data_IF_318900496133
#
_entry.id   IF_318900496133
#
_cell.length_a   1.000
_cell.length_b   1.000
_cell.length_c   1.000
_cell.angle_alpha   90.00
_cell.angle_beta   90.00
_cell.angle_gamma   90.00
#
_symmetry.space_group_name_H-M   'P 1'
#
loop_
_entity.id
_entity.type
_entity.pdbx_description
1 polymer ?
#
# COMPACT_ATOMS: atom_id res chain seq x y z
N UNK A 1 31.07 -11.05 -1.24
CA UNK A 1 29.90 -10.21 -1.71
C UNK A 1 29.24 -10.55 -0.49
N UNK A 2 28.26 -9.92 0.29
CA UNK A 2 27.99 -10.08 1.54
C UNK A 2 26.82 -11.05 1.03
N UNK A 3 25.99 -12.09 2.33
CA UNK A 3 25.43 -12.90 1.78
C UNK A 3 23.65 -12.11 1.63
N UNK A 4 23.58 -11.15 1.99
CA UNK A 4 22.45 -10.02 1.54
C UNK A 4 22.27 -9.82 0.00
N UNK A 5 23.53 -9.88 -1.00
CA UNK A 5 23.80 -9.41 -2.26
C UNK A 5 23.63 -11.03 -2.86
N UNK A 6 23.88 -12.28 -1.93
CA UNK A 6 23.51 -13.23 -2.72
C UNK A 6 22.09 -13.84 -3.08
N UNK A 7 21.55 -13.29 -1.93
CA UNK A 7 19.97 -13.69 -1.59
C UNK A 7 19.25 -12.61 -2.95
N UNK A 8 20.00 -11.10 -2.90
CA UNK A 8 19.23 -10.63 -4.02
C UNK A 8 19.51 -10.92 -5.62
N UNK A 9 20.55 -11.55 -6.00
CA UNK A 9 20.80 -12.60 -6.82
C UNK A 9 20.60 -13.29 -7.13
N UNK A 10 20.15 -13.96 -6.40
CA UNK A 10 19.22 -15.81 -6.51
C UNK A 10 18.07 -15.49 -6.75
N UNK A 11 16.91 -14.51 -6.35
CA UNK A 11 15.89 -14.12 -6.69
C UNK A 11 15.51 -13.02 -7.37
N UNK A 12 15.99 -12.59 -8.66
CA UNK A 12 16.38 -12.21 -9.64
C UNK A 12 16.81 -13.31 -10.72
N UNK A 13 17.13 -14.02 -10.46
CA UNK A 13 17.31 -15.04 -11.18
C UNK A 13 15.97 -16.06 -11.20
N UNK A 14 15.58 -16.32 -10.18
CA UNK A 14 14.26 -17.06 -10.19
C UNK A 14 12.96 -16.14 -10.90
N UNK A 15 12.98 -15.03 -10.65
CA UNK A 15 12.47 -14.14 -11.42
C UNK A 15 12.30 -14.22 -12.68
N UNK A 16 13.20 -13.78 -12.88
CA UNK A 16 13.98 -13.69 -14.28
C UNK A 16 14.24 -15.06 -15.72
N UNK A 17 14.02 -15.99 -14.53
CA UNK A 17 14.28 -17.58 -15.03
C UNK A 17 15.80 -18.31 -15.92
N UNK A 18 16.34 -17.12 -15.35
CA UNK A 18 18.14 -17.27 -16.05
C UNK A 18 18.64 -17.69 -14.34
N UNK A 19 19.88 -18.09 -14.92
CA UNK A 19 21.44 -18.40 -13.95
C UNK A 19 21.60 -17.19 -13.01
N UNK A 20 21.79 -17.52 -11.70
CA UNK A 20 22.47 -16.55 -10.74
C UNK A 20 23.50 -15.92 -11.05
N UNK A 21 24.40 -16.97 -11.93
CA UNK A 21 26.21 -16.07 -12.58
C UNK A 21 25.87 -15.29 -13.70
N UNK A 22 24.49 -15.01 -13.89
CA UNK A 22 24.25 -13.91 -15.04
C UNK A 22 23.85 -12.83 -14.72
N UNK A 23 23.07 -12.48 -13.57
CA UNK A 23 22.44 -12.12 -12.59
C UNK A 23 23.34 -10.92 -12.01
N UNK A 24 24.68 -12.10 -11.44
CA UNK A 24 26.07 -11.28 -10.37
C UNK A 24 26.97 -10.64 -11.36
N UNK A 25 26.91 -11.41 -13.14
CA UNK A 25 27.89 -10.43 -13.77
C UNK A 25 27.46 -9.25 -14.58
N UNK A 26 25.52 -9.10 -14.62
CA UNK A 26 25.18 -7.79 -15.16
C UNK A 26 25.23 -7.05 -14.01
N UNK A 27 25.19 -7.20 -12.96
CA UNK A 27 24.96 -6.45 -11.66
C UNK A 27 26.12 -5.64 -11.60
N UNK A 28 27.37 -6.36 -11.61
CA UNK A 28 29.20 -6.04 -11.34
C UNK A 28 28.72 -5.15 -12.75
N UNK A 29 29.03 -5.54 -14.20
CA UNK A 29 28.55 -4.20 -15.07
C UNK A 29 27.61 -2.90 -14.81
N UNK A 30 26.87 -3.06 -14.09
CA UNK A 30 25.90 -2.18 -13.85
C UNK A 30 26.25 -0.92 -12.85
N UNK A 31 26.80 -1.84 -11.96
CA UNK A 31 27.56 -1.21 -10.70
C UNK A 31 29.24 -0.42 -10.94
N UNK A 32 29.32 -1.07 -12.52
CA UNK A 32 30.79 -0.41 -13.06
C UNK A 32 30.05 0.81 -13.61
N UNK A 33 28.55 1.12 -14.02
CA UNK A 33 28.47 2.00 -15.16
C UNK A 33 27.92 2.23 -16.37
N UNK A 34 28.13 0.81 -16.97
CA UNK A 34 27.74 0.23 -17.80
C UNK A 34 26.01 0.48 -18.09
N UNK A 35 25.77 0.81 -19.18
CA UNK A 35 24.65 0.97 -19.20
C UNK A 35 23.99 0.20 -20.00
N UNK A 36 22.44 -0.57 -19.93
CA UNK A 36 21.28 -1.88 -20.23
C UNK A 36 22.28 -1.74 -21.97
N UNK A 37 21.63 -0.75 -22.87
CA UNK A 37 22.22 -1.29 -24.44
C UNK A 37 23.34 -1.26 -24.50
N UNK A 38 24.39 -0.88 -23.88
CA UNK A 38 25.79 -0.93 -23.80
C UNK A 38 26.57 -2.83 -23.51
N UNK A 39 25.63 -3.28 -22.46
CA UNK A 39 25.83 -4.30 -22.36
C UNK A 39 25.20 -5.58 -23.15
N UNK A 40 24.15 -5.41 -23.03
CA UNK A 40 23.36 -6.01 -24.43
C UNK A 40 23.44 -6.04 -25.80
N UNK A 41 24.68 -4.87 -25.89
CA UNK A 41 25.17 -4.79 -27.71
C UNK A 41 26.72 -5.26 -27.27
N UNK A 42 27.77 -5.20 -26.19
CA UNK A 42 28.79 -5.29 -26.54
C UNK A 42 29.77 -6.67 -25.05
N UNK A 43 28.25 -6.73 -24.35
CA UNK A 43 28.61 -7.67 -22.84
C UNK A 43 28.31 -9.08 -23.31
N UNK A 44 27.03 -9.64 -24.37
CA UNK A 44 26.81 -10.78 -24.20
C UNK A 44 27.34 -12.14 -23.70
N UNK A 45 28.35 -11.78 -24.30
CA UNK A 45 28.88 -13.14 -23.48
C UNK A 45 29.44 -13.66 -22.19
N UNK A 46 29.32 -12.30 -21.41
CA UNK A 46 30.04 -12.29 -19.92
C UNK A 46 28.76 -12.67 -18.79
N UNK A 47 27.21 -11.51 -19.48
CA UNK A 47 25.64 -12.31 -19.16
C UNK A 47 25.12 -13.28 -19.98
N UNK A 48 25.59 -14.07 -20.14
CA UNK A 48 24.52 -15.33 -21.17
C UNK A 48 24.34 -15.11 -21.86
N UNK A 49 24.27 -14.50 -22.97
CA UNK A 49 22.74 -13.49 -23.92
C UNK A 49 21.95 -13.05 -23.25
N UNK A 50 21.75 -12.36 -21.92
CA UNK A 50 20.44 -11.28 -21.66
C UNK A 50 20.36 -10.55 -22.56
N UNK A 51 19.19 -10.43 -23.06
CA UNK A 51 18.55 -9.54 -23.88
C UNK A 51 18.02 -8.06 -23.17
N UNK A 52 18.16 -7.05 -23.51
CA UNK A 52 17.74 -5.81 -23.37
C UNK A 52 16.32 -5.49 -22.55
N UNK A 53 15.23 -6.32 -22.43
CA UNK A 53 14.42 -6.33 -21.83
C UNK A 53 14.55 -7.29 -20.53
N UNK A 54 15.39 -8.70 -20.52
CA UNK A 54 15.92 -8.79 -19.34
C UNK A 54 16.78 -8.00 -18.61
N UNK A 55 17.62 -7.25 -18.99
CA UNK A 55 18.47 -6.46 -18.72
C UNK A 55 17.88 -5.03 -17.79
N UNK A 56 16.94 -4.66 -18.40
CA UNK A 56 16.03 -3.36 -17.91
C UNK A 56 15.34 -4.42 -16.34
N UNK A 57 14.21 -5.57 -16.89
CA UNK A 57 14.13 -5.85 -15.58
C UNK A 57 15.11 -5.96 -14.60
N UNK A 58 16.01 -6.81 -15.08
CA UNK A 58 17.01 -7.05 -13.57
C UNK A 58 17.78 -5.58 -13.34
N UNK A 59 17.60 -4.63 -14.18
CA UNK A 59 18.32 -2.96 -13.12
C UNK A 59 16.91 -2.21 -12.33
N UNK A 60 16.00 -2.41 -12.66
CA UNK A 60 14.24 -2.08 -11.78
C UNK A 60 14.34 -3.05 -10.63
N UNK A 61 14.69 -4.30 -11.02
CA UNK A 61 14.38 -5.14 -9.51
C UNK A 61 15.48 -5.07 -8.43
N UNK A 62 16.63 -4.91 -9.20
CA UNK A 62 18.07 -5.02 -8.18
C UNK A 62 17.91 -3.70 -7.44
N UNK A 63 17.01 -2.15 -8.07
CA UNK A 63 17.06 -1.34 -7.49
C UNK A 63 16.03 -1.40 -6.32
N UNK A 64 14.91 -1.78 -6.67
CA UNK A 64 13.49 -2.44 -5.51
C UNK A 64 13.87 -3.59 -4.70
N UNK A 65 15.20 -3.84 -4.90
CA UNK A 65 15.67 -5.50 -3.85
C UNK A 65 16.69 -4.49 -2.93
N UNK A 66 17.19 -3.72 -3.63
CA UNK A 66 18.18 -2.81 -2.50
C UNK A 66 18.10 -1.95 -1.72
N UNK A 67 16.81 -1.13 -2.48
CA UNK A 67 15.93 -0.33 -0.97
C UNK A 67 15.45 -1.52 -0.21
N UNK A 68 15.00 -2.60 -0.07
CA UNK A 68 14.32 -3.12 0.66
C UNK A 68 15.61 -3.76 1.65
N UNK A 69 16.34 -3.99 1.44
CA UNK A 69 17.67 -4.59 2.10
C UNK A 69 18.13 -3.41 3.49
N UNK A 70 18.12 -2.11 2.58
CA UNK A 70 18.78 -0.89 3.84
C UNK A 70 17.49 -0.86 4.06
N UNK A 71 16.15 -0.82 3.94
CA UNK A 71 15.12 -0.35 4.80
C UNK A 71 15.16 -1.65 6.00
N UNK A 72 15.46 -2.92 5.79
CA UNK A 72 15.42 -3.94 6.66
C UNK A 72 16.35 -3.92 7.96
N UNK A 73 18.10 -3.55 7.04
CA UNK A 73 18.95 -2.72 7.94
C UNK A 73 18.26 -1.86 8.87
N UNK A 74 17.75 -1.15 8.44
CA UNK A 74 17.32 0.29 9.48
C UNK A 74 16.14 0.18 10.36
N UNK A 75 15.33 -0.96 9.56
CA UNK A 75 14.25 -1.25 10.74
C UNK A 75 15.02 -2.12 11.75
N UNK A 76 15.91 -3.19 11.52
CA UNK A 76 16.44 -3.78 12.91
C UNK A 76 16.92 -3.31 13.73
N UNK A 77 18.31 -2.17 12.94
CA UNK A 77 18.18 -1.08 13.93
C UNK A 77 17.60 -0.43 14.94
N UNK A 78 16.85 0.09 14.61
CA UNK A 78 15.80 0.93 14.61
C UNK A 78 15.02 0.02 15.75
N UNK A 79 14.61 -1.40 16.01
CA UNK A 79 14.33 -2.81 16.82
C UNK A 79 15.21 -2.22 17.95
N UNK A 80 16.14 -3.07 17.50
CA UNK A 80 17.57 -3.68 18.51
C UNK A 80 17.80 -1.94 19.27
N UNK A 81 17.91 -0.93 18.97
CA UNK A 81 18.08 0.35 19.96
C UNK A 81 16.93 0.26 20.69
N UNK A 82 15.51 -0.05 20.76
CA UNK A 82 14.40 -0.40 21.83
C UNK A 82 14.49 -1.41 22.70
N UNK A 83 15.73 -2.25 22.36
CA UNK A 83 15.91 -3.78 23.25
C UNK A 83 14.76 -4.56 22.81
N UNK A 84 14.06 -4.74 21.72
CA UNK A 84 13.07 -5.17 21.62
C UNK A 84 13.29 -6.67 20.50
N UNK A 85 14.51 -6.61 19.63
CA UNK A 85 14.48 -7.36 18.96
C UNK A 85 15.29 -8.47 19.61
N UNK A 86 14.38 -9.69 19.30
CA UNK A 86 14.77 -11.24 19.45
C UNK A 86 14.69 -12.18 18.35
N UNK A 87 14.93 -13.39 18.08
CA UNK A 87 15.57 -13.98 17.42
C UNK A 87 14.31 -14.29 16.48
N UNK A 88 12.98 -14.40 17.10
CA UNK A 88 12.07 -14.94 16.30
C UNK A 88 11.64 -13.48 15.59
N UNK A 89 11.67 -12.26 16.21
CA UNK A 89 11.49 -11.24 15.51
C UNK A 89 12.46 -11.42 14.10
N UNK A 90 13.82 -11.24 14.38
CA UNK A 90 15.08 -11.06 13.32
C UNK A 90 14.20 -12.20 12.13
N UNK A 91 14.42 -13.22 12.36
CA UNK A 91 13.57 -14.21 11.41
C UNK A 91 12.17 -13.51 10.48
N UNK A 92 11.25 -12.86 11.59
CA UNK A 92 10.39 -12.58 10.84
C UNK A 92 10.73 -11.27 9.53
N UNK A 93 11.49 -10.47 10.08
CA UNK A 93 12.10 -9.30 9.24
C UNK A 93 12.72 -9.93 8.52
N UNK A 94 13.90 -10.37 8.22
CA UNK A 94 14.59 -12.01 7.70
C UNK A 94 13.77 -12.24 6.74
N UNK A 95 12.55 -12.54 6.92
CA UNK A 95 11.50 -13.48 6.18
C UNK A 95 10.97 -12.66 5.17
N UNK A 96 10.47 -11.04 5.37
CA UNK A 96 10.03 -10.35 4.63
C UNK A 96 10.30 -10.40 3.63
N UNK A 97 9.17 -10.77 2.59
CA UNK A 97 9.51 -10.91 1.29
C UNK A 97 9.54 -9.05 0.36
N UNK A 98 8.65 -8.17 0.83
CA UNK A 98 8.19 -7.18 0.15
C UNK A 98 7.98 -6.23 1.06
N UNK A 99 8.43 -5.21 1.08
CA UNK A 99 8.62 -3.20 1.74
C UNK A 99 7.41 -2.82 2.50
N UNK A 100 5.75 -3.57 1.87
CA UNK A 100 4.93 -3.40 2.53
C UNK A 100 4.57 -4.64 3.84
N UNK A 101 4.85 -5.83 3.56
CA UNK A 101 5.25 -6.95 4.83
C UNK A 101 6.49 -6.22 5.85
N UNK A 102 7.13 -5.52 5.42
CA UNK A 102 8.50 -5.23 6.54
C UNK A 102 7.82 -4.02 7.11
N UNK A 103 7.20 -2.90 6.66
CA UNK A 103 6.75 -1.91 7.16
C UNK A 103 5.62 -3.02 7.88
N UNK A 104 4.77 -3.47 7.71
CA UNK A 104 3.59 -3.99 8.74
C UNK A 104 4.36 -4.77 10.10
N UNK A 105 5.20 -5.22 9.80
CA UNK A 105 6.34 -6.12 11.21
C UNK A 105 7.03 -4.96 11.79
N UNK A 106 7.29 -4.04 11.63
CA UNK A 106 7.86 -2.27 12.09
C UNK A 106 6.42 -1.42 12.50
N UNK A 107 5.44 -1.99 12.29
CA UNK A 107 4.52 -0.85 12.59
C UNK A 107 4.53 -1.13 14.22
N UNK A 108 4.51 -1.53 14.91
CA UNK A 108 4.46 -1.57 16.41
C UNK A 108 5.66 -0.78 17.50
N UNK A 109 6.76 -1.16 16.37
CA UNK A 109 7.93 -0.41 17.00
C UNK A 109 8.40 1.19 16.46
N UNK A 110 7.55 1.43 15.32
CA UNK A 110 7.75 2.82 15.00
C UNK A 110 7.47 3.71 16.10
N UNK A 111 8.49 4.40 16.05
CA UNK A 111 8.10 5.84 16.82
C UNK A 111 6.91 6.68 16.36
N UNK A 112 6.12 6.67 17.79
CA UNK A 112 4.94 7.37 17.42
C UNK A 112 4.87 8.27 18.04
N UNK A 113 4.10 9.58 17.50
CA UNK A 113 3.37 10.88 18.35
C UNK A 113 2.35 10.71 19.80
N UNK A 114 2.44 11.03 20.62
CA UNK A 114 1.72 10.47 21.51
C UNK A 114 0.35 10.40 21.26
N UNK A 115 0.13 8.83 21.00
CA UNK A 115 -1.14 8.80 20.43
C UNK A 115 -2.22 8.51 22.13
N UNK A 116 -3.53 8.32 21.73
CA UNK A 116 -4.59 8.04 22.60
C UNK A 116 -4.33 7.10 23.36
N UNK A 117 -4.06 5.74 22.76
CA UNK A 117 -3.55 4.79 23.24
C UNK A 117 -2.20 4.53 24.23
N UNK A 118 -1.18 5.91 23.77
CA UNK A 118 -0.13 5.58 24.59
C UNK A 118 -0.48 6.57 26.24
N UNK A 119 -1.21 7.74 25.81
CA UNK A 119 -1.91 8.15 27.06
C UNK A 119 -2.32 6.99 27.88
N UNK A 120 -3.30 6.33 27.49
CA UNK A 120 -4.16 4.97 28.14
C UNK A 120 -2.73 4.56 28.26
N UNK A 121 -1.67 4.12 27.95
CA UNK A 121 -0.56 3.37 28.83
C UNK A 121 -0.22 4.10 29.62
N UNK A 122 0.03 5.15 29.79
CA UNK A 122 0.90 6.15 30.39
C UNK A 122 0.00 6.50 31.78
N UNK A 123 -1.42 6.19 31.65
CA UNK A 123 -2.15 6.34 32.60
C UNK A 123 -2.57 4.96 33.54
N UNK A 124 -1.57 3.58 33.03
CA UNK A 124 -1.72 2.88 33.85
C UNK A 124 -2.96 2.08 33.52
N UNK A 125 -3.43 1.80 32.44
CA UNK A 125 -4.82 1.37 31.87
C UNK A 125 -4.28 0.12 30.41
N UNK A 126 -2.86 -0.32 30.51
CA UNK A 126 -2.84 -1.44 29.97
C UNK A 126 -3.06 -2.68 30.72
N UNK A 127 -3.59 -3.03 31.91
CA UNK A 127 -3.68 -3.77 32.77
C UNK A 127 -5.27 -4.36 32.37
N UNK A 128 -5.74 -3.35 32.67
CA UNK A 128 -7.45 -3.32 31.77
C UNK A 128 -7.34 -3.45 31.31
N UNK A 129 -7.21 -3.13 30.17
CA UNK A 129 -7.58 -4.11 28.61
C UNK A 129 -7.24 -5.34 28.53
N UNK A 130 -6.04 -5.74 28.88
CA UNK A 130 -5.73 -7.16 28.88
C UNK A 130 -6.56 -7.90 30.62
N UNK A 131 -6.78 -7.15 30.87
CA UNK A 131 -7.90 -7.83 31.81
C UNK A 131 -9.25 -8.27 31.18
N UNK A 132 -9.69 -7.69 30.28
CA UNK A 132 -11.09 -7.27 29.69
C UNK A 132 -10.71 -8.33 28.64
N UNK A 133 -9.88 -8.02 28.14
CA UNK A 133 -9.57 -9.43 26.84
C UNK A 133 -9.15 -10.68 26.99
N UNK A 134 -8.58 -10.75 28.01
CA UNK A 134 -8.42 -12.14 28.57
C UNK A 134 -9.34 -12.63 29.15
N UNK A 135 -10.25 -12.01 29.96
CA UNK A 135 -11.48 -13.09 30.76
C UNK A 135 -13.09 -11.75 30.69
N UNK A 136 -13.34 -12.44 29.15
CA UNK A 136 -14.60 -11.63 29.39
C UNK A 136 -15.78 -12.10 29.99
N UNK A 137 -15.42 -12.71 31.00
CA UNK A 137 -16.54 -12.95 32.00
C UNK A 137 -16.35 -11.89 33.30
N UNK A 138 -15.60 -11.23 33.08
CA UNK A 138 -15.81 -10.02 33.61
C UNK A 138 -16.73 -8.78 33.28
N UNK A 139 -17.68 -8.34 33.91
CA UNK A 139 -18.50 -7.09 34.19
C UNK A 139 -17.41 -5.82 33.91
N UNK A 140 -17.49 -4.66 32.25
CA UNK A 140 -16.43 -3.87 31.97
C UNK A 140 -16.17 -2.84 32.99
N UNK A 141 -17.54 -2.53 33.22
CA UNK A 141 -18.14 -1.26 34.30
C UNK A 141 -17.34 -1.35 35.31
N UNK A 142 -17.51 -2.78 36.26
CA UNK A 142 -16.95 -3.08 37.48
C UNK A 142 -15.49 -2.99 37.58
N UNK A 143 -14.62 -3.42 36.69
CA UNK A 143 -13.64 -4.11 36.27
C UNK A 143 -12.72 -2.27 36.26
N UNK A 144 -13.07 -1.40 35.46
CA UNK A 144 -12.68 -0.05 35.27
C UNK A 144 -13.14 0.64 36.44
N UNK A 145 -13.85 0.56 37.31
CA UNK A 145 -14.18 1.49 37.96
C UNK A 145 -12.53 1.45 39.25
N UNK A 146 -12.00 0.69 39.06
CA UNK A 146 -10.94 0.46 39.78
C UNK A 146 -9.66 1.30 38.79
N UNK A 147 -10.11 1.75 37.65
CA UNK A 147 -8.71 2.32 36.94
C UNK A 147 -9.05 4.15 36.91
N UNK A 148 -9.94 4.17 37.50
CA UNK A 148 -10.45 5.50 37.80
C UNK A 148 -9.47 6.55 38.72
N UNK A 149 -9.06 7.66 37.96
CA UNK A 149 -7.86 8.01 38.49
C UNK A 149 -7.86 9.58 37.67
N UNK A 150 -8.50 10.63 38.44
CA UNK A 150 -8.45 11.76 37.80
C UNK A 150 -6.64 12.49 37.38
N UNK A 151 -5.99 12.46 38.52
CA UNK A 151 -4.52 12.83 38.48
C UNK A 151 -4.04 12.48 37.27
N UNK A 152 -4.01 11.00 37.34
CA UNK A 152 -3.66 10.54 35.61
C UNK A 152 -4.45 10.81 34.41
N UNK A 153 -5.64 11.44 34.53
CA UNK A 153 -6.52 12.24 33.09
C UNK A 153 -7.98 11.19 33.19
N UNK A 154 -8.22 10.28 34.25
CA UNK A 154 -9.04 9.40 33.81
C UNK A 154 -10.20 9.56 34.82
N UNK A 155 -11.37 10.54 34.18
CA UNK A 155 -12.21 11.28 34.64
C UNK A 155 -13.21 10.37 35.70
N UNK A 156 -13.51 9.29 34.95
CA UNK A 156 -14.68 7.99 35.09
C UNK A 156 -14.44 6.89 34.70
N UNK A 157 -15.60 6.01 35.10
CA UNK A 157 -15.44 4.78 34.32
C UNK A 157 -15.41 4.70 32.69
N UNK A 158 -16.30 5.81 32.24
CA UNK A 158 -16.30 6.05 30.46
C UNK A 158 -15.00 5.94 30.00
N UNK A 159 -14.30 6.76 30.51
CA UNK A 159 -12.63 7.47 30.37
C UNK A 159 -12.05 5.81 30.58
N UNK A 160 -11.82 5.62 31.74
CA UNK A 160 -10.95 4.22 31.66
C UNK A 160 -11.01 2.91 30.40
N UNK A 161 -12.74 3.06 30.57
CA UNK A 161 -13.32 2.01 29.24
C UNK A 161 -12.25 2.51 27.87
N UNK A 162 -12.73 3.87 27.48
CA UNK A 162 -12.49 4.22 26.21
C UNK A 162 -10.62 4.69 26.11
N UNK A 163 -9.83 4.82 27.30
CA UNK A 163 -8.52 4.40 27.04
C UNK A 163 -8.12 2.79 26.93
N UNK A 164 -8.91 2.04 27.73
CA UNK A 164 -8.62 0.29 27.30
C UNK A 164 -9.11 0.10 25.95
N UNK A 165 -9.82 0.68 25.56
CA UNK A 165 -10.22 0.58 24.06
C UNK A 165 -9.19 0.89 23.37
N UNK A 166 -8.80 2.16 23.38
CA UNK A 166 -7.86 3.05 22.65
C UNK A 166 -6.62 2.16 22.44
N UNK A 167 -6.28 1.00 23.38
CA UNK A 167 -5.16 0.37 23.90
C UNK A 167 -5.16 -0.96 22.65
N UNK A 168 -6.27 -1.38 22.88
CA UNK A 168 -6.76 -2.14 21.95
C UNK A 168 -7.03 -2.23 20.58
N UNK A 169 -7.28 -1.34 20.19
CA UNK A 169 -7.99 -0.52 18.74
C UNK A 169 -6.20 -0.54 18.23
N UNK A 170 -5.46 0.01 18.92
CA UNK A 170 -4.01 0.01 18.35
C UNK A 170 -2.93 -1.52 18.26
N UNK A 171 -3.44 -2.00 18.92
CA UNK A 171 -3.06 -3.08 19.47
C UNK A 171 -3.52 -4.45 18.21
N UNK A 172 -4.30 -4.30 17.70
CA UNK A 172 -5.34 -4.88 16.61
C UNK A 172 -5.11 -4.41 15.53
N UNK A 173 -4.83 -2.91 15.16
CA UNK A 173 -4.33 -2.25 14.00
C UNK A 173 -2.96 -2.36 13.36
N UNK A 174 -2.00 -2.98 14.70
CA UNK A 174 -0.76 -3.47 14.10
C UNK A 174 -0.02 -4.64 14.48
N UNK A 175 -0.95 -5.76 14.48
CA UNK A 175 -0.73 -7.05 13.95
C UNK A 175 -0.87 -7.25 12.51
N UNK A 176 0.96 -7.52 12.44
CA UNK A 176 0.96 -7.62 11.01
C UNK A 176 0.54 -8.47 10.07
N UNK A 177 -0.08 -9.65 10.63
CA UNK A 177 -0.80 -11.02 9.81
C UNK A 177 -1.97 -10.86 9.84
N UNK A 178 -2.26 -10.29 10.66
CA UNK A 178 -4.06 -10.15 10.40
C UNK A 178 -3.85 -9.03 9.25
N UNK A 179 -3.15 -7.41 9.44
CA UNK A 179 -3.23 -6.23 8.69
C UNK A 179 -2.84 -7.03 7.20
N UNK A 180 -1.82 -7.75 6.98
CA UNK A 180 -1.57 -8.57 5.59
C UNK A 180 -3.19 -9.30 4.85
N UNK A 181 -3.55 -9.88 5.73
CA UNK A 181 -4.46 -10.79 5.47
C UNK A 181 -5.43 -10.06 5.03
N UNK A 182 -5.93 -8.88 5.69
CA UNK A 182 -7.24 -8.03 5.27
C UNK A 182 -6.86 -7.20 4.26
N UNK A 183 -5.48 -6.45 4.04
CA UNK A 183 -5.17 -5.75 2.68
C UNK A 183 -5.21 -6.61 1.46
N UNK A 184 -4.79 -8.07 1.66
CA UNK A 184 -5.08 -8.66 0.27
C UNK A 184 -6.81 -9.50 0.05
N UNK A 185 -7.53 -9.51 1.17
CA UNK A 185 -8.63 -9.86 0.79
C UNK A 185 -9.48 -8.39 0.20
N UNK A 186 -9.42 -7.45 1.12
CA UNK A 186 -9.89 -6.33 0.33
C UNK A 186 -9.02 -5.99 -0.99
N UNK A 187 -8.16 -6.33 -1.20
CA UNK A 187 -7.79 -6.27 -2.65
C UNK A 187 -8.39 -6.88 -3.88
N UNK A 188 -9.31 -7.82 -3.15
CA UNK A 188 -9.73 -9.34 -3.91
C UNK A 188 -10.83 -8.73 -4.50
N UNK A 189 -11.89 -8.32 -3.09
CA UNK A 189 -13.23 -8.59 -2.88
C UNK A 189 -13.53 -6.54 -2.78
N UNK A 190 -12.44 -5.76 -2.76
CA UNK A 190 -13.24 -4.58 -2.57
C UNK A 190 -13.63 -3.86 -3.96
N UNK A 191 -13.70 -2.28 -3.47
CA UNK A 191 -14.07 -1.47 -4.80
C UNK A 191 -13.45 -0.32 -4.65
N UNK A 192 -12.94 0.41 -6.06
CA UNK A 192 -13.02 1.72 -5.69
C UNK A 192 -14.64 2.60 -6.27
N UNK A 193 -15.02 3.63 -5.00
CA UNK A 193 -16.01 3.99 -4.90
C UNK A 193 -16.07 5.33 -5.29
N UNK A 194 -16.60 6.28 -6.61
CA UNK A 194 -16.17 7.95 -6.72
C UNK A 194 -18.01 8.26 -6.74
N UNK A 195 -17.85 9.30 -6.23
CA UNK A 195 -19.24 9.76 -6.42
C UNK A 195 -18.87 11.34 -6.85
N UNK A 196 -19.73 12.29 -6.81
CA UNK A 196 -19.48 13.66 -7.16
C UNK A 196 -19.76 14.60 -5.53
N UNK A 197 -18.67 15.73 -5.76
CA UNK A 197 -19.43 16.47 -4.61
C UNK A 197 -20.53 17.10 -5.16
N UNK A 198 -21.12 17.31 -4.17
CA UNK A 198 -22.19 18.29 -4.07
C UNK A 198 -22.29 19.86 -4.30
N UNK A 199 -22.69 20.11 -5.83
CA UNK A 199 -22.72 21.58 -6.10
C UNK A 199 -21.27 21.24 -7.27
N UNK A 200 -20.91 20.43 -7.64
CA UNK A 200 -20.13 20.15 -8.75
C UNK A 200 -20.24 19.64 -10.09
N UNK A 201 -21.35 19.15 -10.25
CA UNK A 201 -22.35 18.06 -11.81
C UNK A 201 -21.76 19.43 -12.49
N UNK A 202 -21.99 20.72 -12.24
CA UNK A 202 -21.88 21.43 -14.13
C UNK A 202 -20.72 21.09 -14.16
N UNK A 203 -19.58 21.49 -13.24
CA UNK A 203 -18.12 22.16 -13.44
C UNK A 203 -17.23 21.06 -13.56
N UNK A 204 -17.79 19.83 -12.94
CA UNK A 204 -17.14 18.58 -13.53
C UNK A 204 -17.62 17.85 -14.60
N UNK A 205 -18.42 18.28 -15.93
CA UNK A 205 -19.36 17.49 -16.36
C UNK A 205 -18.00 16.62 -17.12
N UNK A 206 -16.71 16.79 -17.45
CA UNK A 206 -15.67 16.04 -18.13
C UNK A 206 -15.30 14.40 -16.84
N UNK A 207 -16.08 14.35 -15.57
CA UNK A 207 -16.06 13.41 -14.93
C UNK A 207 -17.44 12.48 -14.69
N UNK A 208 -18.56 13.09 -15.92
CA UNK A 208 -19.87 12.34 -15.43
C UNK A 208 -19.62 10.84 -15.30
N UNK A 209 -18.78 10.40 -16.22
CA UNK A 209 -18.52 9.19 -15.86
C UNK A 209 -18.52 8.27 -14.86
N UNK A 210 -18.14 9.48 -13.89
CA UNK A 210 -17.79 8.90 -12.62
C UNK A 210 -18.46 9.46 -11.65
N UNK A 211 -19.70 9.95 -11.37
CA UNK A 211 -20.53 10.74 -10.66
C UNK A 211 -20.94 9.89 -9.32
N UNK A 212 -21.20 8.72 -10.43
CA UNK A 212 -21.87 7.58 -9.26
C UNK A 212 -21.27 5.69 -9.96
N UNK A 213 -20.20 6.32 -9.50
CA UNK A 213 -19.84 4.71 -10.44
C UNK A 213 -18.76 3.83 -8.81
N UNK A 214 -18.96 2.87 -9.11
CA UNK A 214 -17.98 1.68 -8.27
C UNK A 214 -17.85 0.34 -8.78
N UNK A 215 -16.67 -0.12 -8.85
CA UNK A 215 -16.13 -1.30 -9.39
C UNK A 215 -14.83 -1.78 -9.12
N UNK A 216 -14.49 -2.90 -8.48
CA UNK A 216 -13.65 -4.50 -8.39
C UNK A 216 -12.46 -3.74 -8.32
N UNK A 217 -11.11 -3.64 -7.60
CA UNK A 217 -9.99 -3.07 -7.52
C UNK A 217 -9.45 -3.83 -8.75
N UNK A 218 -9.28 -4.90 -8.91
CA UNK A 218 -9.08 -6.03 -9.96
C UNK A 218 -8.99 -5.60 -11.39
N UNK A 219 -10.58 -4.94 -11.62
CA UNK A 219 -11.48 -5.15 -12.74
C UNK A 219 -11.28 -3.86 -13.59
N UNK A 220 -10.53 -2.70 -12.41
CA UNK A 220 -10.40 -1.16 -12.77
C UNK A 220 -9.32 -1.15 -14.36
N UNK A 221 -9.65 -0.58 -15.06
CA UNK A 221 -8.47 -0.02 -16.29
C UNK A 221 -7.61 1.13 -16.06
N UNK A 222 -6.08 1.48 -15.80
CA UNK A 222 -5.91 2.58 -15.86
C UNK A 222 -5.93 3.54 -15.90
N UNK A 223 -6.68 3.96 -17.19
CA UNK A 223 -6.98 5.22 -17.29
C UNK A 223 -8.32 6.04 -16.28
N UNK A 224 -8.98 4.59 -16.06
CA UNK A 224 -10.14 5.12 -15.12
C UNK A 224 -9.76 5.45 -14.15
N UNK A 225 -9.24 4.76 -13.06
CA UNK A 225 -7.72 5.08 -11.98
C UNK A 225 -7.72 6.37 -11.93
N UNK A 226 -6.57 6.79 -13.47
CA UNK A 226 -6.34 7.79 -13.12
C UNK A 226 -6.98 9.49 -13.57
N UNK A 227 -8.35 9.13 -14.38
CA UNK A 227 -9.44 9.93 -14.30
C UNK A 227 -10.00 10.37 -13.12
N UNK A 228 -10.14 9.31 -12.19
CA UNK A 228 -11.40 9.46 -11.27
C UNK A 228 -10.25 10.11 -9.96
N UNK A 229 -8.67 9.93 -10.16
CA UNK A 229 -7.82 10.02 -8.87
C UNK A 229 -7.15 11.85 -9.56
N UNK A 230 -7.69 12.03 -10.88
CA UNK A 230 -7.39 13.63 -11.03
C UNK A 230 -8.85 14.53 -11.12
N UNK A 231 -9.99 13.71 -11.17
CA UNK A 231 -11.39 14.26 -10.68
C UNK A 231 -11.45 14.98 -9.08
N UNK A 232 -10.60 13.74 -8.56
CA UNK A 232 -10.57 14.18 -7.00
C UNK A 232 -9.91 14.77 -6.80
N UNK A 233 -8.56 15.13 -7.63
CA UNK A 233 -7.20 16.42 -6.51
C UNK A 233 -7.52 17.87 -7.83
N UNK A 234 -8.87 17.56 -8.58
CA UNK A 234 -9.88 19.09 -8.95
C UNK A 234 -10.95 18.94 -8.26
N UNK A 235 -11.08 17.86 -6.86
CA UNK A 235 -12.05 18.73 -6.04
C UNK A 235 -13.40 18.94 -6.41
N UNK A 236 -13.56 17.57 -7.35
CA UNK A 236 -14.96 17.59 -8.30
C UNK A 236 -15.62 15.99 -7.69
N UNK A 237 -14.59 14.55 -7.53
CA UNK A 237 -15.14 13.49 -6.93
C UNK A 237 -14.25 13.88 -5.55
N UNK A 238 -15.23 12.56 -4.90
CA UNK A 238 -14.84 11.52 -3.97
C UNK A 238 -14.84 10.49 -4.11
N UNK A 239 -13.83 10.44 -3.09
CA UNK A 239 -12.89 8.42 -3.83
C UNK A 239 -13.47 7.74 -2.15
N UNK A 240 -14.08 6.73 -2.67
CA UNK A 240 -13.85 5.74 -1.18
C UNK A 240 -13.26 4.43 -1.83
N UNK A 241 -12.17 4.11 -0.82
CA UNK A 241 -12.16 2.57 -0.73
C UNK A 241 -12.79 1.49 -0.20
N UNK A 242 -13.57 0.84 -0.76
CA UNK A 242 -14.76 0.41 0.07
C UNK A 242 -14.12 -1.05 -0.27
N UNK A 243 -14.41 -1.88 1.80
CA UNK A 243 -14.00 -3.57 1.29
C UNK A 243 -14.95 -4.38 1.20
N UNK A 244 -16.49 -4.07 1.23
CA UNK A 244 -17.58 -4.56 0.42
C UNK A 244 -18.19 -3.60 0.75
N UNK A 245 -18.85 -3.63 -0.57
CA UNK A 245 -19.81 -3.02 -1.53
C UNK A 245 -21.28 -3.45 -1.18
N UNK A 246 -21.00 -4.53 -0.70
CA UNK A 246 -22.28 -5.19 -0.89
C UNK A 246 -23.07 -5.10 0.76
N UNK A 247 -22.32 -4.71 1.34
CA UNK A 247 -23.18 -4.58 2.90
C UNK A 247 -23.54 -3.18 3.08
N UNK A 248 -25.32 -3.29 2.43
CA UNK A 248 -26.13 -2.06 2.72
C UNK A 248 -26.34 -1.36 4.13
N UNK A 249 -25.93 0.11 4.55
CA UNK A 249 -25.89 0.13 5.85
C UNK A 249 -27.10 0.49 6.33
N UNK A 250 -28.40 0.26 5.07
CA UNK A 250 -29.31 1.00 5.92
C UNK A 250 -30.62 -0.69 6.37
N UNK A 251 -29.41 -1.98 6.50
CA UNK A 251 -29.85 -3.04 6.99
C UNK A 251 -29.92 -2.55 8.56
N UNK A 252 -30.74 -2.68 9.39
CA UNK A 252 -30.66 -2.94 10.95
C UNK A 252 -30.95 -4.17 11.48
N UNK A 253 -30.01 -4.66 12.52
CA UNK A 253 -28.84 -4.20 12.77
C UNK A 253 -27.85 -4.69 12.02
N UNK A 254 -26.87 -3.68 11.85
CA UNK A 254 -25.74 -3.69 10.82
C UNK A 254 -24.98 -4.72 11.04
N UNK A 255 -25.16 -6.20 10.14
CA UNK A 255 -23.98 -7.13 10.28
C UNK A 255 -22.58 -6.94 10.62
N UNK A 256 -22.45 -8.00 11.42
CA UNK A 256 -20.46 -8.35 11.33
C UNK A 256 -20.28 -7.99 9.85
N UNK A 257 -19.56 -7.19 9.97
CA UNK A 257 -18.39 -7.42 8.31
C UNK A 257 -17.68 -8.61 8.38
N UNK A 258 -17.61 -9.40 7.40
CA UNK A 258 -16.87 -10.55 7.48
C UNK A 258 -14.92 -10.08 7.85
N UNK A 259 -14.97 -8.60 8.27
CA UNK A 259 -13.66 -8.13 7.95
C UNK A 259 -13.66 -7.97 9.93
N UNK A 260 -14.54 -7.92 10.57
CA UNK A 260 -15.39 -7.29 11.63
C UNK A 260 -14.74 -9.19 12.64
N UNK A 261 -15.21 -10.08 11.63
CA UNK A 261 -15.46 -11.41 12.15
C UNK A 261 -14.19 -11.89 12.22
N UNK A 262 -13.22 -11.36 11.09
CA UNK A 262 -11.55 -11.62 11.16
C UNK A 262 -10.59 -11.26 12.56
N UNK A 263 -11.36 -9.88 12.66
CA UNK A 263 -10.26 -9.41 13.49
C UNK A 263 -10.63 -9.98 14.99
N UNK A 264 -12.11 -10.03 15.28
CA UNK A 264 -12.60 -11.53 16.02
C UNK A 264 -12.37 -12.36 16.65
N UNK A 265 -11.92 -13.21 15.58
CA UNK A 265 -11.30 -14.30 15.44
C UNK A 265 -9.67 -14.61 15.90
N UNK A 266 -8.76 -13.43 15.39
CA UNK A 266 -7.68 -13.90 15.47
C UNK A 266 -7.22 -13.02 16.93
N UNK A 267 -7.81 -12.48 17.34
CA UNK A 267 -7.85 -12.30 18.90
C UNK A 267 -8.63 -12.46 20.21
N UNK A 268 -9.51 -13.90 19.47
CA UNK A 268 -10.01 -14.89 20.24
C UNK A 268 -11.29 -14.51 20.93
N UNK A 269 -11.97 -13.42 20.46
CA UNK A 269 -13.21 -12.71 20.92
C UNK A 269 -14.40 -13.22 20.07
N UNK A 270 -15.60 -13.65 20.68
CA UNK A 270 -16.22 -14.37 20.96
C UNK A 270 -17.57 -14.12 21.49
N UNK A 271 -19.21 -13.44 20.66
CA UNK A 271 -20.11 -13.44 21.75
C UNK A 271 -20.62 -14.39 22.11
N UNK A 272 -20.24 -14.64 23.07
CA UNK A 272 -21.05 -16.03 23.86
C UNK A 272 -22.09 -15.58 24.77
N UNK A 273 -22.61 -13.87 24.68
CA UNK A 273 -23.46 -13.81 26.17
C UNK A 273 -23.04 -13.34 27.17
N UNK A 274 -21.67 -13.06 27.73
CA UNK A 274 -21.05 -12.86 28.78
C UNK A 274 -20.39 -11.51 28.73
N UNK A 275 -20.78 -10.86 30.35
CA UNK A 275 -20.65 -9.68 30.43
C UNK A 275 -19.28 -8.78 29.65
N UNK A 276 -18.60 -9.00 29.12
CA UNK A 276 -17.55 -8.08 28.65
C UNK A 276 -17.69 -8.03 26.57
N UNK A 277 -18.66 -9.55 26.50
CA UNK A 277 -18.47 -9.95 24.79
C UNK A 277 -19.18 -8.44 23.90
N UNK A 278 -19.70 -7.42 24.67
CA UNK A 278 -20.42 -6.24 23.98
C UNK A 278 -19.53 -5.44 23.93
N UNK A 279 -18.59 -4.98 24.77
CA UNK A 279 -17.95 -4.48 25.12
C UNK A 279 -16.38 -4.61 24.19
N UNK A 280 -15.98 -5.92 24.09
CA UNK A 280 -15.07 -6.21 23.10
C UNK A 280 -15.33 -6.63 21.67
N UNK A 281 -16.70 -6.42 21.31
CA UNK A 281 -17.30 -6.55 20.23
C UNK A 281 -17.18 -5.40 19.41
N UNK A 282 -17.91 -4.05 20.39
CA UNK A 282 -17.63 -2.66 19.92
C UNK A 282 -16.28 -2.46 19.66
N UNK A 283 -15.33 -2.62 20.48
CA UNK A 283 -13.90 -2.14 20.15
C UNK A 283 -13.30 -2.99 19.15
N UNK A 284 -13.86 -4.17 18.41
CA UNK A 284 -13.70 -4.62 16.82
C UNK A 284 -14.07 -3.87 16.17
N UNK A 285 -15.37 -3.77 16.24
CA UNK A 285 -15.98 -2.87 15.30
C UNK A 285 -15.53 -1.34 14.94
N UNK A 286 -14.95 -0.97 16.33
CA UNK A 286 -14.43 0.38 16.42
C UNK A 286 -12.89 0.46 15.19
N UNK A 287 -12.00 -0.61 15.94
CA UNK A 287 -10.74 -0.94 15.49
C UNK A 287 -10.72 -0.60 13.86
N UNK A 288 -12.05 -1.61 13.18
CA UNK A 288 -12.20 -1.54 11.48
C UNK A 288 -12.08 -0.83 11.24
N UNK A 289 -13.60 -0.30 12.06
CA UNK A 289 -13.82 1.39 11.50
C UNK A 289 -12.85 2.47 11.30
N UNK A 290 -12.48 2.51 12.46
CA UNK A 290 -11.75 4.03 12.46
C UNK A 290 -10.36 3.72 12.03
N UNK A 291 -9.66 2.85 12.23
CA UNK A 291 -7.98 2.54 12.22
C UNK A 291 -7.88 1.27 10.93
N UNK A 292 -7.91 0.35 11.04
CA UNK A 292 -7.70 -0.79 10.16
C UNK A 292 -8.76 -0.45 8.59
N UNK A 293 -9.79 -0.29 8.48
CA UNK A 293 -9.98 0.31 7.04
C UNK A 293 -9.35 1.68 6.50
N UNK A 294 -9.15 2.62 7.44
CA UNK A 294 -8.39 3.41 7.14
C UNK A 294 -7.06 3.49 6.11
N UNK A 295 -6.37 2.65 7.18
CA UNK A 295 -4.86 2.21 7.10
C UNK A 295 -4.88 1.46 5.65
N UNK A 296 -5.43 0.32 5.82
CA UNK A 296 -5.79 -0.28 4.51
C UNK A 296 -6.14 0.58 3.59
N UNK A 297 -7.35 1.35 3.22
CA UNK A 297 -7.76 2.21 2.14
C UNK A 297 -6.36 3.02 1.62
N UNK A 298 -5.53 3.70 2.29
CA UNK A 298 -4.21 4.60 2.21
C UNK A 298 -3.36 4.03 1.12
N UNK A 299 -2.84 2.31 2.20
CA UNK A 299 -2.48 1.12 1.20
C UNK A 299 -2.74 1.08 -0.20
N UNK A 300 -4.01 0.27 -0.09
CA UNK A 300 -4.56 0.31 -1.35
C UNK A 300 -4.75 1.11 -2.22
N UNK A 301 -5.44 2.52 -2.38
CA UNK A 301 -5.18 3.60 -3.01
C UNK A 301 -3.68 3.74 -3.32
N UNK A 302 -2.70 3.08 -2.74
CA UNK A 302 -1.19 3.69 -3.13
C UNK A 302 -0.72 2.74 -4.26
N UNK A 303 -1.32 1.34 -3.76
CA UNK A 303 -1.36 0.09 -4.71
C UNK A 303 -1.91 0.46 -6.24
N UNK A 304 -3.72 1.04 -5.88
CA UNK A 304 -3.89 1.27 -7.21
C UNK A 304 -3.35 2.29 -7.93
N UNK A 305 -2.39 3.15 -7.65
CA UNK A 305 -1.90 4.34 -7.92
C UNK A 305 -0.89 3.98 -8.95
N UNK A 306 -0.27 3.57 -8.03
CA UNK A 306 1.33 2.46 -8.71
C UNK A 306 1.04 2.08 -10.22
N UNK A 307 0.24 0.79 -9.93
CA UNK A 307 -0.24 -0.02 -11.73
C UNK A 307 -1.10 0.68 -12.15
N UNK A 308 -1.84 1.95 -11.95
CA UNK A 308 -2.14 2.47 -13.03
C UNK A 308 -1.45 3.54 -13.72
N UNK A 309 -0.10 3.79 -12.82
CA UNK A 309 0.95 4.77 -13.39
C UNK A 309 1.61 4.04 -13.90
N UNK A 310 2.46 2.87 -13.95
CA UNK A 310 3.31 1.76 -14.96
C UNK A 310 2.42 1.18 -15.88
N UNK A 311 1.14 0.64 -15.99
CA UNK A 311 0.37 0.66 -16.97
C UNK A 311 0.33 1.46 -18.00
N UNK A 312 0.28 3.39 -17.64
CA UNK A 312 -0.03 4.13 -18.62
C UNK A 312 1.18 4.16 -19.27
N UNK A 313 2.11 4.76 -18.33
CA UNK A 313 3.84 4.92 -18.54
C UNK A 313 4.19 3.30 -19.68
N UNK A 314 3.94 2.34 -19.41
CA UNK A 314 4.18 1.34 -20.43
C UNK A 314 3.44 1.50 -21.93
N UNK A 315 1.84 1.85 -21.92
CA UNK A 315 1.40 2.07 -23.04
C UNK A 315 2.06 3.19 -24.14
N UNK A 316 2.27 4.86 -23.04
CA UNK A 316 3.28 5.78 -23.69
C UNK A 316 4.77 5.52 -24.01
N UNK A 317 5.18 4.43 -23.48
CA UNK A 317 6.87 3.88 -23.96
C UNK A 317 6.84 3.40 -24.99
N UNK A 318 5.58 2.49 -25.39
CA UNK A 318 5.47 1.63 -26.43
C UNK A 318 5.09 2.53 -27.93
N UNK A 319 4.08 3.76 -27.31
CA UNK A 319 3.82 4.35 -28.72
C UNK A 319 4.72 5.51 -29.55
N UNK A 320 5.62 5.79 -27.96
CA UNK A 320 6.63 6.20 -28.45
C UNK A 320 7.66 5.76 -29.25
N UNK A 321 7.58 4.17 -29.20
CA UNK A 321 8.94 3.78 -29.64
C UNK A 321 8.70 3.66 -30.67
N UNK A 322 7.43 3.27 -30.96
CA UNK A 322 6.92 3.03 -32.34
C UNK A 322 6.89 4.66 -33.59
N UNK A 323 6.51 5.98 -32.89
CA UNK A 323 7.00 6.73 -33.43
C UNK A 323 8.37 6.84 -33.83
N UNK A 324 9.57 6.54 -33.08
CA UNK A 324 10.64 6.47 -33.13
C UNK A 324 11.42 6.29 -34.00
N UNK A 325 10.68 4.47 -33.87
CA UNK A 325 10.87 3.47 -34.93
C UNK A 325 10.08 3.43 -36.36
N UNK A 326 9.46 4.13 -36.62
CA UNK A 326 9.08 5.05 -38.19
C UNK A 326 10.22 5.35 -39.18
N UNK A 327 9.51 4.34 -40.33
CA UNK A 327 10.46 4.17 -41.34
C UNK A 327 10.79 5.40 -41.93
N UNK A 328 12.10 6.05 -41.93
CA UNK A 328 12.09 7.44 -42.79
C UNK A 328 11.91 7.89 -44.16
N UNK A 329 11.30 8.55 -44.48
CA UNK A 329 10.90 8.92 -45.63
C UNK A 329 12.46 9.10 -46.77
N UNK A 330 13.63 9.61 -46.16
CA UNK A 330 14.52 9.51 -46.46
C UNK A 330 14.89 10.88 -46.58
N UNK A 331 16.23 11.74 -47.57
CA UNK A 331 16.34 13.02 -48.07
C UNK A 331 15.16 13.57 -49.26
N UNK A 332 14.17 14.20 -48.87
CA UNK A 332 13.41 14.64 -49.77
C UNK A 332 12.95 16.06 -49.29
N UNK A 333 13.05 16.66 -50.12
CA UNK A 333 12.31 18.46 -49.89
C UNK A 333 10.98 17.90 -49.89
N UNK A 334 11.19 18.42 -47.99
CA UNK A 334 9.42 18.56 -47.13
C UNK A 334 9.38 19.91 -46.60
N UNK A 335 7.39 19.86 -47.34
CA UNK A 335 6.94 21.13 -46.81
C UNK A 335 6.12 20.51 -45.07
N UNK A 336 6.52 21.18 -44.30
CA UNK A 336 5.87 20.54 -43.33
C UNK A 336 4.74 21.49 -42.98
N UNK A 337 3.23 20.95 -42.38
CA UNK A 337 2.44 21.63 -42.33
C UNK A 337 1.65 21.62 -41.16
N UNK A 338 1.95 22.59 -40.25
CA UNK A 338 1.31 22.35 -38.51
C UNK A 338 -0.41 23.30 -38.47
N UNK A 339 -1.19 22.37 -38.47
CA UNK A 339 -2.08 22.74 -38.40
C UNK A 339 -3.47 23.86 -37.43
N UNK A 340 -3.67 24.06 -37.79
CA UNK A 340 -4.44 25.60 -36.54
C UNK A 340 -5.81 26.08 -36.67
N UNK A 341 -6.75 26.30 -36.12
CA UNK A 341 -8.02 26.51 -36.25
C UNK A 341 -7.97 28.38 -36.18
N UNK A 342 -7.88 28.65 -34.98
CA UNK A 342 -7.77 29.97 -35.27
C UNK A 342 -6.83 30.66 -35.32
N UNK A 343 -5.41 30.07 -35.15
CA UNK A 343 -3.99 31.26 -35.78
C UNK A 343 -3.58 30.65 -37.16
N UNK A 344 -4.64 30.10 -37.68
CA UNK A 344 -3.97 29.31 -39.22
C UNK A 344 -3.08 27.71 -39.50
N UNK A 345 -2.86 27.82 -40.34
CA UNK A 345 -1.73 27.14 -40.75
C UNK A 345 -0.39 27.50 -40.97
N UNK A 346 0.40 26.78 -40.15
CA UNK A 346 1.95 26.55 -40.18
C UNK A 346 2.68 26.52 -41.24
N UNK A 347 3.68 27.10 -42.03
CA UNK A 347 4.32 26.22 -43.06
C UNK A 347 5.91 26.54 -42.75
N UNK A 348 6.56 25.27 -42.90
CA UNK A 348 8.09 25.27 -43.32
C UNK A 348 8.55 24.06 -44.27
N UNK A 349 9.25 24.69 -45.10
CA UNK A 349 9.59 24.35 -46.20
C UNK A 349 11.35 23.56 -46.18
N UNK A 350 11.37 22.70 -45.81
CA UNK A 350 13.01 22.27 -45.85
C UNK A 350 13.71 21.46 -47.07
N UNK A 351 14.72 21.40 -47.18
CA UNK A 351 15.86 20.88 -48.39
C UNK A 351 16.20 19.53 -48.43
N UNK A 352 16.67 18.77 -48.73
CA UNK A 352 16.75 17.19 -48.99
C UNK A 352 17.68 16.76 -47.27
N UNK A 353 18.78 17.93 -46.98
CA UNK A 353 19.16 18.01 -45.71
C UNK A 353 18.75 18.35 -43.86
N UNK A 354 17.16 18.65 -44.46
CA UNK A 354 16.78 19.13 -43.04
C UNK A 354 16.43 20.81 -42.59
#
# INVERSE_FOLDING_TARGET
>A
MSEQALGIHQRIAEELGVRERQVAAAVELLDGGATVPFIARYRKEVTGTLDDAQLRTLDERLRYLRELEERRTAVLDSIREQGKLDDALTARIMGADSKARLEDIYLPFKPKRRTKAAIAREAGLEPLADSLINDPSQVPETVAGGYVDADKGVADVKAALDGARSILVERFAEDPDLIGELRERMWTRGALVSKVREGKETDGAKFADYFDFSEPFGKLPSHRILAMFRGEKEEVLELAMEASPEVDPTVLPVPRTEYEVRIAQRFGISDQGRPGDKWLSDTVRWAWRTRILVHLGIDLRGRLRQAAEDEAVRVFATNLRDLLLAAPAGTRATMGLDPGFRTGVKVAVVDATG
#
